data_IF_626511244831
#
_entry.id   IF_626511244831
#
_cell.length_a   1.000
_cell.length_b   1.000
_cell.length_c   1.000
_cell.angle_alpha   90.00
_cell.angle_beta   90.00
_cell.angle_gamma   90.00
#
_symmetry.space_group_name_H-M   'P 1'
#
loop_
_entity.id
_entity.type
_entity.pdbx_description
1 polymer ?
#
# COMPACT_ATOMS: atom_id res chain seq x y z
N UNK A 1 7.78 13.02 -16.46
CA UNK A 1 6.98 12.83 -17.66
C UNK A 1 6.50 11.67 -18.14
N UNK A 2 5.58 11.41 -18.41
CA UNK A 2 5.32 9.44 -18.66
C UNK A 2 5.99 9.75 -20.47
N UNK A 3 7.06 8.62 -20.89
CA UNK A 3 7.32 8.16 -21.92
C UNK A 3 6.03 7.54 -22.41
N UNK A 4 5.63 7.78 -23.66
CA UNK A 4 4.65 7.01 -24.76
C UNK A 4 4.70 6.77 -26.08
N UNK A 5 4.37 5.42 -26.42
CA UNK A 5 4.68 4.94 -28.09
C UNK A 5 4.35 6.16 -28.86
N UNK A 6 5.22 6.45 -29.76
CA UNK A 6 4.95 7.04 -30.93
C UNK A 6 4.43 7.59 -31.60
N UNK A 7 3.47 6.39 -31.93
CA UNK A 7 2.23 6.60 -32.81
C UNK A 7 1.00 6.97 -31.25
N UNK A 8 1.13 6.92 -30.20
CA UNK A 8 0.27 7.42 -29.21
C UNK A 8 0.68 9.02 -29.30
N UNK A 9 2.18 9.10 -29.24
CA UNK A 9 2.30 10.58 -29.18
C UNK A 9 1.73 11.40 -30.47
N UNK A 10 2.21 10.81 -31.64
CA UNK A 10 1.34 11.43 -33.22
C UNK A 10 -0.11 11.23 -33.01
N UNK A 11 -1.09 10.45 -32.02
CA UNK A 11 -2.46 10.31 -32.67
C UNK A 11 -2.90 11.79 -31.39
N UNK A 12 -1.82 11.98 -29.88
CA UNK A 12 -2.44 13.24 -29.17
C UNK A 12 -2.04 14.45 -29.33
N UNK A 13 -1.21 14.42 -30.24
CA UNK A 13 -0.60 16.13 -31.04
C UNK A 13 -1.69 16.26 -32.21
N UNK A 14 -2.36 15.14 -32.81
CA UNK A 14 -3.22 15.19 -33.93
C UNK A 14 -4.25 15.88 -33.37
N UNK A 15 -5.04 14.94 -32.30
CA UNK A 15 -6.20 15.37 -31.98
C UNK A 15 -6.02 16.45 -30.91
N UNK A 16 -4.94 16.48 -30.48
CA UNK A 16 -5.23 18.13 -29.83
C UNK A 16 -5.01 19.40 -30.59
N UNK A 17 -5.01 19.15 -32.03
CA UNK A 17 -4.79 20.20 -32.93
C UNK A 17 -6.29 20.10 -33.80
N UNK A 18 -7.15 19.34 -33.40
CA UNK A 18 -8.27 19.10 -34.16
C UNK A 18 -9.32 19.40 -33.57
N UNK A 19 -9.06 18.70 -32.23
CA UNK A 19 -10.46 18.97 -31.25
C UNK A 19 -10.98 20.13 -30.58
N UNK A 20 -12.21 20.66 -31.10
CA UNK A 20 -13.02 21.74 -31.37
C UNK A 20 -13.04 21.54 -29.07
N UNK A 21 -13.87 20.76 -28.47
CA UNK A 21 -14.41 20.54 -27.63
C UNK A 21 -13.41 19.92 -26.20
N UNK A 22 -13.22 18.95 -26.53
CA UNK A 22 -12.84 17.33 -25.98
C UNK A 22 -11.68 16.35 -26.84
N UNK A 23 -10.54 16.03 -26.09
CA UNK A 23 -9.65 15.86 -26.83
C UNK A 23 -9.94 14.28 -27.38
N UNK A 24 -11.09 13.46 -27.18
CA UNK A 24 -11.36 12.57 -27.60
C UNK A 24 -12.93 12.54 -28.38
N UNK A 25 -13.10 13.30 -29.43
CA UNK A 25 -14.64 13.59 -29.79
C UNK A 25 -15.20 12.16 -30.29
N UNK A 26 -16.66 11.95 -30.17
CA UNK A 26 -17.13 10.99 -29.95
C UNK A 26 -17.14 10.17 -29.39
N UNK A 27 -16.08 9.81 -28.52
CA UNK A 27 -15.56 8.72 -27.41
C UNK A 27 -16.12 9.24 -26.53
N UNK A 28 -17.44 8.40 -25.43
CA UNK A 28 -17.58 8.24 -24.27
C UNK A 28 -17.44 6.72 -23.60
N UNK A 29 -17.72 7.07 -22.50
CA UNK A 29 -17.51 5.64 -21.95
C UNK A 29 -18.42 4.62 -21.66
N UNK A 30 -19.46 5.27 -22.47
CA UNK A 30 -20.59 3.45 -22.96
C UNK A 30 -19.90 2.84 -24.19
N UNK A 31 -19.21 3.56 -25.09
CA UNK A 31 -18.46 3.52 -26.05
C UNK A 31 -17.62 2.52 -25.89
N UNK A 32 -16.80 2.55 -24.85
CA UNK A 32 -15.42 2.40 -23.89
C UNK A 32 -15.73 0.93 -23.47
N UNK A 33 -16.88 1.38 -22.42
CA UNK A 33 -17.36 0.07 -21.82
C UNK A 33 -18.00 -1.30 -22.82
N UNK A 34 -18.73 -0.59 -23.84
CA UNK A 34 -18.93 -1.65 -24.73
C UNK A 34 -17.90 -2.49 -25.97
N UNK A 35 -16.79 -1.70 -26.28
CA UNK A 35 -15.49 -2.46 -26.73
C UNK A 35 -15.18 -3.14 -25.86
N UNK A 36 -14.80 -3.19 -24.41
CA UNK A 36 -13.86 -3.93 -23.76
C UNK A 36 -14.90 -5.00 -23.05
N UNK A 37 -16.29 -4.68 -22.93
CA UNK A 37 -16.98 -5.97 -22.95
C UNK A 37 -17.09 -7.20 -23.99
N UNK A 38 -17.22 -6.76 -25.42
CA UNK A 38 -16.65 -7.65 -26.23
C UNK A 38 -15.98 -8.48 -26.04
N UNK A 39 -14.16 -8.25 -25.84
CA UNK A 39 -13.29 -8.36 -25.37
C UNK A 39 -13.37 -9.34 -24.02
N UNK A 40 -13.89 -9.05 -23.52
CA UNK A 40 -14.24 -10.07 -21.61
C UNK A 40 -15.07 -9.82 -21.60
N UNK A 41 -16.30 -10.79 -21.44
CA UNK A 41 -17.59 -10.30 -20.32
C UNK A 41 -17.06 -9.80 -19.30
N UNK A 42 -17.83 -8.66 -18.93
CA UNK A 42 -18.00 -8.40 -17.64
C UNK A 42 -16.33 -7.25 -17.06
N UNK A 43 -15.75 -6.67 -18.56
CA UNK A 43 -14.42 -6.18 -17.88
C UNK A 43 -15.13 -4.64 -18.45
N UNK A 44 -14.48 -3.47 -18.07
CA UNK A 44 -14.40 -2.54 -17.44
C UNK A 44 -13.15 -1.66 -17.07
N UNK A 45 -13.64 -0.50 -17.77
CA UNK A 45 -12.17 0.58 -17.44
C UNK A 45 -11.66 0.59 -16.03
N UNK A 46 -13.10 0.28 -14.85
CA UNK A 46 -12.88 0.21 -13.71
C UNK A 46 -11.97 -1.12 -13.15
N UNK A 47 -12.16 -2.03 -13.96
CA UNK A 47 -11.61 -3.34 -13.78
C UNK A 47 -9.76 -2.96 -13.43
N UNK A 48 -9.47 -2.77 -14.79
CA UNK A 48 -7.67 -2.45 -15.01
C UNK A 48 -7.27 -1.36 -13.60
N UNK A 49 -7.89 -0.48 -13.19
CA UNK A 49 -7.63 0.42 -11.66
C UNK A 49 -7.19 -0.70 -10.69
N UNK A 50 -8.07 -1.74 -10.39
CA UNK A 50 -7.92 -2.51 -9.40
C UNK A 50 -7.06 -3.78 -9.67
N UNK A 51 -7.13 -4.22 -10.98
CA UNK A 51 -5.86 -5.54 -11.28
C UNK A 51 -4.66 -4.15 -11.23
N UNK A 52 -4.32 -2.65 -11.78
CA UNK A 52 -2.69 -2.34 -11.96
C UNK A 52 -2.45 -2.22 -10.10
N UNK A 53 -3.23 -1.75 -9.65
CA UNK A 53 -2.96 -1.38 -8.04
C UNK A 53 -3.26 -2.97 -7.30
N UNK A 54 -3.75 -4.09 -7.79
CA UNK A 54 -3.39 -5.62 -6.98
C UNK A 54 -2.16 -5.84 -7.26
N UNK A 55 -1.87 -5.88 -8.52
CA UNK A 55 -0.17 -6.16 -9.46
C UNK A 55 0.74 -5.71 -8.49
N UNK A 56 0.68 -4.35 -8.49
CA UNK A 56 1.84 -3.85 -8.09
C UNK A 56 2.14 -4.07 -6.53
N UNK A 57 0.64 -4.54 -5.89
CA UNK A 57 1.37 -4.78 -4.56
C UNK A 57 1.47 -6.03 -4.54
N UNK A 58 1.22 -6.98 -5.04
CA UNK A 58 1.54 -8.27 -5.61
C UNK A 58 3.34 -8.34 -5.63
N UNK A 59 3.26 -7.57 -6.83
CA UNK A 59 5.06 -7.44 -7.27
C UNK A 59 6.20 -6.90 -5.81
N UNK A 60 5.14 -5.97 -5.32
CA UNK A 60 6.09 -5.68 -4.13
C UNK A 60 6.60 -6.75 -3.01
N UNK A 61 5.09 -7.70 -2.62
CA UNK A 61 5.18 -8.45 -1.50
C UNK A 61 5.58 -9.70 -1.98
N UNK A 62 6.05 -10.28 -3.03
CA UNK A 62 6.78 -11.15 -3.86
C UNK A 62 8.63 -10.61 -3.82
N UNK A 63 8.66 -9.10 -4.06
CA UNK A 63 10.34 -9.25 -3.81
C UNK A 63 10.68 -8.37 -2.91
N UNK A 64 9.77 -8.52 -1.99
CA UNK A 64 10.13 -8.22 -0.81
C UNK A 64 11.12 -9.22 0.42
N UNK A 65 12.39 -9.16 0.65
CA UNK A 65 12.79 -9.99 1.21
C UNK A 65 12.41 -10.12 3.17
N UNK A 66 11.32 -10.04 3.59
CA UNK A 66 10.67 -10.82 4.73
C UNK A 66 10.06 -12.31 4.82
N UNK A 67 10.18 -12.71 5.50
CA UNK A 67 10.34 -14.31 5.76
C UNK A 67 8.94 -14.56 7.37
N UNK A 68 9.22 -15.62 7.87
CA UNK A 68 8.26 -16.08 8.91
C UNK A 68 9.25 -15.74 10.24
N UNK A 69 10.30 -15.75 10.34
CA UNK A 69 11.29 -15.30 11.04
C UNK A 69 11.64 -14.02 11.81
N UNK A 70 11.04 -12.83 10.49
CA UNK A 70 11.51 -11.47 10.86
C UNK A 70 10.12 -11.26 12.28
N UNK A 71 10.24 -10.21 12.63
CA UNK A 71 9.55 -9.19 13.47
C UNK A 71 8.60 -9.18 13.15
N UNK A 72 6.95 -8.84 14.20
CA UNK A 72 6.02 -8.64 13.56
C UNK A 72 5.91 -7.10 12.87
N UNK A 73 6.70 -6.14 13.44
CA UNK A 73 6.79 -4.93 12.80
C UNK A 73 7.51 -5.10 11.62
N UNK A 74 7.91 -5.36 11.25
CA UNK A 74 8.99 -5.81 10.06
C UNK A 74 7.95 -6.17 8.80
N UNK A 75 7.16 -7.46 9.16
CA UNK A 75 6.14 -7.74 8.69
C UNK A 75 5.25 -6.38 8.04
N UNK A 76 5.05 -5.51 9.16
CA UNK A 76 3.41 -4.51 9.40
C UNK A 76 3.95 -3.34 8.43
N UNK A 77 5.98 -3.20 8.57
CA UNK A 77 6.20 -1.97 7.47
C UNK A 77 6.00 -2.61 6.01
N UNK A 78 6.84 -3.96 5.83
CA UNK A 78 6.24 -3.97 4.53
C UNK A 78 5.21 -4.36 3.70
N UNK A 79 4.06 -4.72 4.44
CA UNK A 79 2.81 -4.96 4.31
C UNK A 79 2.03 -3.23 4.17
N UNK A 80 2.70 -2.26 4.38
CA UNK A 80 2.50 -1.04 4.30
C UNK A 80 2.71 -0.50 3.29
N UNK A 81 3.94 -0.30 3.18
CA UNK A 81 4.96 0.03 2.03
C UNK A 81 4.34 -0.61 0.61
N UNK A 82 3.60 -1.77 0.95
CA UNK A 82 3.28 -2.47 -0.83
C UNK A 82 1.90 -2.04 -1.26
N UNK A 83 0.91 -1.61 -0.37
CA UNK A 83 0.08 -0.87 -0.22
C UNK A 83 0.05 0.78 -0.77
N UNK A 84 1.53 1.44 -0.24
CA UNK A 84 1.89 2.70 -0.62
C UNK A 84 2.37 2.39 -2.01
N UNK A 85 2.85 1.46 -2.86
CA UNK A 85 2.58 1.22 -4.14
C UNK A 85 1.75 1.19 -4.97
N UNK A 86 0.37 0.61 -4.13
CA UNK A 86 -1.03 0.39 -4.68
C UNK A 86 -1.62 1.86 -4.24
N UNK A 87 -1.07 2.54 -3.68
CA UNK A 87 -1.84 4.56 -4.06
C UNK A 87 -1.23 5.09 -4.65
N UNK A 88 0.51 4.56 -4.87
CA UNK A 88 0.89 5.18 -5.92
C UNK A 88 0.76 5.13 -7.36
N UNK A 89 0.23 4.24 -8.07
CA UNK A 89 -0.25 2.96 -9.10
C UNK A 89 -1.97 3.95 -9.51
N UNK A 90 -2.41 4.31 -8.07
CA UNK A 90 -3.98 4.53 -8.40
C UNK A 90 -4.35 5.96 -8.57
N UNK A 91 -2.99 6.39 -7.98
CA UNK A 91 -2.85 8.14 -7.83
C UNK A 91 -3.54 8.61 -6.68
N UNK A 92 -3.90 7.73 -5.21
CA UNK A 92 -4.71 8.21 -4.25
C UNK A 92 -3.67 9.44 -3.58
N UNK A 93 -3.52 10.40 -3.60
CA UNK A 93 -3.01 11.54 -2.78
C UNK A 93 -4.11 12.14 -2.29
N UNK A 94 -3.42 12.53 -1.02
CA UNK A 94 -4.06 13.84 -0.17
C UNK A 94 -3.39 14.72 0.29
N UNK A 95 -4.10 15.67 0.99
CA UNK A 95 -2.93 16.76 1.47
C UNK A 95 -2.54 16.22 2.49
N UNK A 96 -1.14 16.87 2.54
CA UNK A 96 0.07 16.56 3.91
C UNK A 96 -1.25 16.87 4.81
N UNK A 97 -1.00 16.40 6.21
CA UNK A 97 -1.89 16.61 7.48
C UNK A 97 -1.12 17.79 8.27
N UNK A 98 -1.66 18.92 8.59
CA UNK A 98 -1.29 20.39 9.10
C UNK A 98 -0.24 20.43 10.24
N UNK A 99 -0.30 18.90 11.09
CA UNK A 99 -0.31 18.81 12.13
C UNK A 99 1.06 17.85 11.62
N UNK A 100 1.87 17.76 10.62
CA UNK A 100 2.38 16.25 9.94
C UNK A 100 3.91 16.38 10.87
N UNK A 101 4.76 17.69 10.42
CA UNK A 101 5.86 17.98 10.72
C UNK A 101 5.71 17.85 12.94
N UNK A 102 4.84 18.37 13.46
CA UNK A 102 5.08 18.30 14.81
C UNK A 102 5.16 16.74 15.23
N UNK A 103 4.33 16.06 14.74
CA UNK A 103 4.19 14.95 14.67
C UNK A 103 5.49 13.75 14.56
N UNK A 104 6.29 14.44 13.04
CA UNK A 104 7.48 13.78 13.16
C UNK A 104 8.56 13.91 14.25
N UNK A 105 8.80 15.70 14.07
CA UNK A 105 9.58 16.02 14.93
C UNK A 105 9.14 15.24 16.72
N UNK A 106 8.13 15.16 17.17
CA UNK A 106 8.03 14.11 18.87
C UNK A 106 8.18 12.53 18.21
N UNK A 107 8.33 11.86 17.42
CA UNK A 107 9.07 10.81 17.08
C UNK A 107 10.24 10.65 17.09
N UNK A 108 10.83 11.43 16.22
CA UNK A 108 12.27 11.30 15.85
C UNK A 108 13.08 12.26 17.32
N UNK A 109 12.72 12.96 18.62
CA UNK A 109 12.25 13.31 19.34
C UNK A 109 12.89 12.18 20.66
N UNK A 110 11.34 11.20 20.11
CA UNK A 110 11.25 9.50 21.04
C UNK A 110 12.61 8.55 20.82
N UNK A 111 13.01 8.60 19.01
CA UNK A 111 14.20 7.47 18.93
C UNK A 111 15.21 8.30 19.45
N UNK A 112 15.57 9.62 19.47
CA UNK A 112 16.77 9.84 20.29
C UNK A 112 16.88 9.15 21.69
N UNK A 113 15.98 9.55 22.46
CA UNK A 113 15.76 9.39 23.79
C UNK A 113 15.85 7.38 24.33
N UNK A 114 15.46 7.04 23.10
CA UNK A 114 15.25 5.51 23.14
C UNK A 114 16.83 5.14 22.80
N UNK A 115 17.50 5.92 22.05
CA UNK A 115 19.02 5.71 21.79
C UNK A 115 20.27 5.93 22.49
N UNK A 116 19.88 7.19 23.43
CA UNK A 116 20.53 7.40 24.35
C UNK A 116 20.83 6.31 26.22
N UNK A 117 19.06 6.33 25.84
CA UNK A 117 19.40 4.68 26.63
C UNK A 117 19.74 3.67 26.16
N UNK A 118 19.93 3.06 25.26
CA UNK A 118 20.63 2.44 25.06
C UNK A 118 21.66 2.30 25.01
N UNK A 119 22.81 3.37 24.86
CA UNK A 119 23.82 3.37 24.79
C UNK A 119 24.53 3.29 26.96
N UNK A 120 23.50 4.00 27.44
CA UNK A 120 23.33 4.11 29.22
C UNK A 120 23.31 2.25 29.42
N UNK A 121 22.68 1.66 29.09
CA UNK A 121 22.32 0.45 29.66
C UNK A 121 23.67 -0.67 28.74
N UNK A 122 23.57 -0.42 27.48
CA UNK A 122 25.05 -1.28 27.24
C UNK A 122 25.95 -0.84 28.08
N UNK A 123 26.87 0.37 28.83
CA UNK A 123 27.73 0.62 29.48
C UNK A 123 27.56 0.00 30.72
N UNK A 124 26.21 -0.12 31.39
CA UNK A 124 25.51 -0.98 32.61
C UNK A 124 25.62 -2.31 33.00
N UNK A 125 25.70 -3.12 31.13
CA UNK A 125 26.01 -4.41 31.32
C UNK A 125 24.87 -5.00 31.18
N UNK A 126 23.59 -4.17 30.68
CA UNK A 126 22.00 -4.58 31.03
C UNK A 126 21.79 -5.22 29.69
N UNK A 127 20.33 -5.94 29.95
CA UNK A 127 19.94 -6.51 28.67
C UNK A 127 19.22 -5.27 27.71
N UNK A 128 19.74 -5.02 26.48
CA UNK A 128 18.87 -4.39 26.10
C UNK A 128 18.32 -4.80 24.67
N UNK A 129 18.16 -5.82 24.20
CA UNK A 129 17.45 -6.49 23.34
C UNK A 129 15.60 -6.28 23.13
N UNK A 130 15.12 -6.10 23.70
CA UNK A 130 13.85 -5.63 24.12
C UNK A 130 13.83 -3.75 23.51
N UNK A 131 14.95 -2.66 24.07
CA UNK A 131 15.31 -1.75 23.13
C UNK A 131 15.58 -1.47 22.03
N UNK A 132 16.45 -2.33 21.72
CA UNK A 132 16.87 -2.34 20.05
C UNK A 132 15.61 -2.50 19.67
N UNK A 133 14.78 -3.80 19.84
CA UNK A 133 13.42 -4.14 19.02
C UNK A 133 12.26 -2.65 18.83
N UNK A 134 12.65 -2.26 19.97
CA UNK A 134 11.65 -0.93 19.95
C UNK A 134 12.47 0.74 19.30
N UNK A 135 13.35 0.32 18.97
CA UNK A 135 14.13 1.92 18.74
C UNK A 135 13.97 0.99 17.10
N UNK A 136 13.92 -0.06 16.64
CA UNK A 136 14.27 -0.66 15.01
C UNK A 136 12.74 -0.03 15.11
N UNK A 137 11.69 -0.90 15.44
CA UNK A 137 10.24 -0.34 15.33
C UNK A 137 10.22 1.04 14.99
N UNK A 138 10.51 2.18 16.02
CA UNK A 138 10.54 3.06 15.83
C UNK A 138 11.00 3.86 14.70
N UNK A 139 12.29 3.59 14.18
CA UNK A 139 13.01 3.66 12.93
C UNK A 139 12.28 3.73 11.62
N UNK A 140 11.40 2.54 11.83
CA UNK A 140 10.41 1.73 10.60
C UNK A 140 9.02 3.12 10.57
N UNK A 141 8.58 3.02 11.67
CA UNK A 141 7.34 3.86 12.01
C UNK A 141 7.55 4.70 11.08
N UNK A 142 8.73 6.10 11.42
CA UNK A 142 9.59 7.15 10.72
C UNK A 142 9.35 7.59 9.50
N UNK A 143 10.35 6.15 8.64
CA UNK A 143 10.22 6.28 7.68
C UNK A 143 9.40 6.28 6.98
N UNK A 144 8.20 5.12 7.51
CA UNK A 144 6.66 5.02 6.64
C UNK A 144 6.08 6.14 7.03
N UNK A 145 6.11 6.81 8.10
CA UNK A 145 5.24 8.44 7.48
C UNK A 145 5.74 9.25 7.28
N UNK A 146 7.23 9.16 6.82
CA UNK A 146 7.65 10.11 5.51
C UNK A 146 7.00 9.82 4.38
N UNK A 147 7.27 8.33 3.90
CA UNK A 147 7.14 8.05 2.69
C UNK A 147 5.61 8.25 2.20
N UNK A 148 4.77 8.10 3.26
CA UNK A 148 3.33 7.71 3.01
C UNK A 148 2.35 9.31 3.58
N UNK A 149 3.49 10.31 3.41
CA UNK A 149 2.72 11.79 4.25
C UNK A 149 1.62 12.13 2.98
N UNK A 150 1.83 11.79 1.68
CA UNK A 150 1.28 12.08 0.35
C UNK A 150 0.08 11.19 0.04
N UNK A 151 0.06 10.34 0.48
CA UNK A 151 -0.57 9.47 0.46
C UNK A 151 -2.02 8.89 1.02
N UNK A 152 -3.26 8.21 0.38
CA UNK A 152 -4.55 7.76 0.82
C UNK A 152 -4.45 6.66 1.08
N UNK A 153 -3.50 5.74 1.83
CA UNK A 153 -3.72 4.20 1.79
C UNK A 153 -5.00 3.36 2.37
N UNK A 154 -5.80 4.41 3.24
CA UNK A 154 -7.47 3.38 2.94
C UNK A 154 -7.90 3.42 1.83
N UNK A 155 -7.85 4.40 1.28
CA UNK A 155 -8.74 4.15 -0.16
C UNK A 155 -8.39 2.83 -1.06
N UNK A 156 -6.83 2.92 -1.75
CA UNK A 156 -6.22 1.68 -2.39
C UNK A 156 -6.83 0.10 -1.30
N UNK A 157 -6.42 0.04 0.07
CA UNK A 157 -6.73 -0.96 0.50
C UNK A 157 -8.24 -1.62 0.76
N UNK A 158 -9.23 -0.35 0.92
CA UNK A 158 -10.37 -0.81 0.83
C UNK A 158 -11.23 -1.28 -0.46
N UNK A 159 -10.95 -0.81 -1.64
CA UNK A 159 -11.47 -0.89 -2.64
C UNK A 159 -10.79 -1.58 -4.20
N UNK A 160 -9.34 -0.97 -4.02
CA UNK A 160 -8.69 -1.17 -5.33
C UNK A 160 -7.30 -2.30 -4.59
N UNK A 161 -6.97 -2.74 -3.99
CA UNK A 161 -6.37 -4.22 -3.83
C UNK A 161 -7.15 -5.15 -3.64
N UNK A 162 -7.25 -6.42 -4.28
CA UNK A 162 -7.83 -7.81 -3.89
C UNK A 162 -7.34 -8.35 -2.40
N UNK A 163 -8.02 -8.28 -1.17
CA UNK A 163 -7.80 -9.33 -0.17
C UNK A 163 -7.02 -10.26 -0.25
N UNK A 164 -7.05 -11.32 -1.08
CA UNK A 164 -6.96 -12.48 -1.39
C UNK A 164 -5.06 -12.05 -1.43
N UNK A 165 -4.51 -11.17 -1.97
CA UNK A 165 -2.97 -10.57 -2.42
C UNK A 165 -2.52 -11.23 -0.61
N UNK A 166 -2.85 -10.34 0.10
CA UNK A 166 -2.23 -9.76 1.86
C UNK A 166 -2.68 -11.39 2.56
N UNK A 167 -4.07 -12.10 1.98
CA UNK A 167 -4.34 -13.36 2.39
C UNK A 167 -3.04 -14.17 2.25
N UNK A 168 -3.03 -14.42 0.97
CA UNK A 168 -1.92 -15.43 0.50
C UNK A 168 -0.32 -15.06 1.30
N UNK A 169 -0.02 -13.74 1.02
CA UNK A 169 1.44 -13.38 1.67
C UNK A 169 1.55 -13.91 3.17
N UNK A 170 0.49 -13.30 4.21
CA UNK A 170 0.36 -13.11 5.73
C UNK A 170 0.30 -14.84 5.71
N UNK A 171 -0.24 -16.04 4.57
CA UNK A 171 0.35 -17.01 5.20
C UNK A 171 0.99 -17.97 5.14
N UNK A 172 2.09 -17.02 4.11
CA UNK A 172 3.86 -17.73 4.17
C UNK A 172 4.29 -17.24 5.12
N UNK A 173 4.27 -15.89 5.59
CA UNK A 173 5.24 -15.20 6.88
C UNK A 173 4.55 -15.21 7.59
N UNK A 174 3.77 -15.40 8.08
CA UNK A 174 2.65 -16.24 9.06
C UNK A 174 2.34 -14.72 10.04
N UNK A 175 1.87 -13.35 8.95
CA UNK A 175 1.58 -12.08 9.58
C UNK A 175 0.48 -12.08 10.18
N UNK A 176 0.37 -11.27 11.40
CA UNK A 176 -1.04 -10.88 11.55
C UNK A 176 -1.70 -9.74 11.17
N UNK A 177 -2.92 -10.31 10.23
CA UNK A 177 -3.51 -9.75 9.50
C UNK A 177 -4.49 -8.64 9.80
N UNK A 178 -4.78 -8.94 11.32
CA UNK A 178 -5.28 -7.61 12.54
C UNK A 178 -4.36 -6.28 12.65
N UNK A 179 -2.97 -6.50 12.29
CA UNK A 179 -2.09 -5.28 12.18
C UNK A 179 -2.17 -4.30 10.93
N UNK A 180 -2.88 -5.20 9.73
CA UNK A 180 -2.99 -4.46 8.48
C UNK A 180 -4.69 -4.14 8.30
N UNK A 181 -5.42 -5.18 8.18
CA UNK A 181 -7.06 -4.58 8.07
C UNK A 181 -7.87 -4.49 9.86
N UNK A 182 -8.13 -3.35 10.19
CA UNK A 182 -8.77 -3.00 11.04
C UNK A 182 -10.36 -4.14 11.11
N UNK A 183 -11.21 -4.10 12.46
CA UNK A 183 -12.40 -4.86 12.22
C UNK A 183 -13.17 -5.19 10.93
N UNK A 184 -13.78 -3.69 10.79
CA UNK A 184 -14.72 -2.96 9.71
C UNK A 184 -14.54 -3.61 8.34
N UNK A 185 -12.86 -3.81 7.93
CA UNK A 185 -11.90 -4.34 6.63
C UNK A 185 -12.04 -5.75 6.91
N UNK A 186 -12.00 -6.05 8.11
CA UNK A 186 -12.11 -7.93 8.05
C UNK A 186 -13.31 -8.44 7.50
N UNK A 187 -14.26 -7.79 8.17
CA UNK A 187 -15.70 -8.36 8.21
C UNK A 187 -15.89 -7.87 6.46
N UNK A 188 -15.50 -6.52 6.05
CA UNK A 188 -16.07 -6.54 4.29
C UNK A 188 -15.31 -7.77 3.89
N UNK A 189 -14.02 -8.22 3.96
CA UNK A 189 -13.35 -9.18 3.23
C UNK A 189 -13.64 -10.36 4.21
N UNK A 190 -14.24 -10.89 4.52
CA UNK A 190 -14.66 -12.27 5.12
C UNK A 190 -14.84 -13.25 4.02
N UNK A 191 -15.08 -13.32 3.03
CA UNK A 191 -15.24 -14.21 2.15
C UNK A 191 -13.71 -14.64 1.45
N UNK A 192 -12.53 -13.72 1.48
CA UNK A 192 -11.54 -13.89 0.91
C UNK A 192 -10.26 -13.89 1.96
N UNK A 193 -10.64 -13.74 3.34
CA UNK A 193 -10.24 -14.25 4.74
C UNK A 193 -10.40 -15.30 5.34
N UNK A 194 -11.35 -15.87 5.24
CA UNK A 194 -11.93 -17.17 5.75
C UNK A 194 -11.17 -18.23 5.95
N UNK A 195 -10.67 -18.50 4.93
CA UNK A 195 -9.23 -19.98 5.36
C UNK A 195 -8.23 -19.17 5.83
N UNK A 196 -7.66 -17.81 6.14
CA UNK A 196 -6.77 -17.75 6.89
C UNK A 196 -6.97 -17.10 8.74
N UNK A 197 -8.63 -16.90 8.54
CA UNK A 197 -8.91 -16.59 10.02
C UNK A 197 -9.16 -17.79 10.58
N UNK A 198 -9.35 -19.25 10.21
CA UNK A 198 -9.80 -20.20 10.73
C UNK A 198 -8.43 -20.63 10.79
N UNK A 199 -6.89 -20.50 10.15
CA UNK A 199 -5.59 -21.34 10.45
C UNK A 199 -4.93 -20.52 11.56
N UNK A 200 -4.99 -19.43 11.71
CA UNK A 200 -4.62 -18.64 12.20
C UNK A 200 -5.23 -18.25 13.49
N UNK A 201 -6.51 -18.26 13.89
CA UNK A 201 -6.82 -18.32 15.54
C UNK A 201 -7.69 -16.71 15.27
N UNK A 202 -7.74 -16.00 14.25
CA UNK A 202 -8.66 -14.94 14.42
C UNK A 202 -10.10 -15.52 14.22
N UNK A 203 -10.53 -15.48 16.01
CA UNK A 203 -11.60 -14.74 16.62
C UNK A 203 -12.54 -14.31 15.95
N UNK A 204 -13.68 -14.67 15.91
CA UNK A 204 -14.71 -13.73 14.68
C UNK A 204 -14.87 -12.90 16.36
#
# INVERSE_FOLDING_TARGET
SIKAPPAVIRNIQHFASTCKEYLFEGINSKKVARFLSEKMKGLTAKVFRTWRTTKAVREYLESCSVDKNDEEYVKQFHAKLANLEGAKVANHKRKIPDKFEERLAKKEARLKELMQQLEEKQKQGKKVDSLIKRIEKTKLDIALMKETKEWNLATSLRSYIDPRVYAQWAAKVEFNLEKLYPKSLRKKFKWALARLLKKYGVKD
#
